data_IF_166583613600
#
_entry.id   IF_166583613600
#
_cell.length_a   1.000
_cell.length_b   1.000
_cell.length_c   1.000
_cell.angle_alpha   90.00
_cell.angle_beta   90.00
_cell.angle_gamma   90.00
#
_symmetry.space_group_name_H-M   'P 1'
#
loop_
_entity.id
_entity.type
_entity.pdbx_description
1 polymer ?
#
# COMPACT_ATOMS: atom_id res chain seq x y z
N UNK A 1 7.42 20.19 -7.43
CA UNK A 1 7.01 18.99 -7.26
C UNK A 1 7.40 18.06 -8.31
N UNK A 2 7.84 16.88 -8.09
CA UNK A 2 8.60 15.68 -8.92
C UNK A 2 8.22 14.45 -8.95
N UNK A 3 8.32 13.97 -10.31
CA UNK A 3 7.61 12.40 -10.32
C UNK A 3 8.19 11.78 -8.69
N UNK A 4 7.62 10.69 -8.39
CA UNK A 4 8.19 9.66 -7.40
C UNK A 4 7.20 8.49 -7.40
N UNK A 5 8.15 7.82 -7.17
CA UNK A 5 7.77 5.75 -6.64
C UNK A 5 7.88 5.55 -5.45
N UNK A 6 7.04 5.65 -4.84
CA UNK A 6 6.07 5.39 -3.43
C UNK A 6 6.32 3.28 -3.63
N UNK A 7 7.24 2.44 -2.61
CA UNK A 7 6.90 1.31 -2.47
C UNK A 7 6.79 0.95 -0.67
N UNK A 8 6.09 0.11 -0.69
CA UNK A 8 5.69 -1.06 0.50
C UNK A 8 4.51 -1.54 0.59
N UNK A 9 4.06 -2.34 1.68
CA UNK A 9 2.98 -3.18 2.40
C UNK A 9 1.44 -2.14 1.98
N UNK A 10 0.62 -2.65 1.28
CA UNK A 10 -0.43 -1.86 1.31
C UNK A 10 -1.64 -2.05 2.98
N UNK A 11 -1.75 -1.21 3.30
CA UNK A 11 -2.41 -0.76 4.12
C UNK A 11 -3.97 0.14 4.37
N UNK A 12 -5.25 -0.20 4.44
CA UNK A 12 -6.26 0.85 4.58
C UNK A 12 -6.09 1.79 5.67
N UNK A 13 -6.27 3.11 5.46
CA UNK A 13 -6.50 4.38 6.62
C UNK A 13 -7.19 3.38 7.57
N UNK A 14 -7.75 3.08 7.70
CA UNK A 14 -8.89 2.53 9.25
C UNK A 14 -7.84 1.97 10.09
N UNK A 15 -7.27 0.83 9.22
CA UNK A 15 -6.09 0.12 9.93
C UNK A 15 -5.40 0.42 10.83
N UNK A 16 -4.56 1.55 9.36
CA UNK A 16 -3.14 2.81 10.04
C UNK A 16 -3.68 3.54 11.76
N UNK A 17 -4.95 4.12 11.98
CA UNK A 17 -5.68 4.33 12.88
C UNK A 17 -5.86 3.79 14.21
N UNK A 18 -5.93 2.52 13.58
CA UNK A 18 -5.84 1.12 15.00
C UNK A 18 -5.19 1.11 15.80
N UNK A 19 -3.62 0.85 15.23
CA UNK A 19 -2.50 0.62 15.55
C UNK A 19 -1.20 1.33 16.14
N UNK A 20 -0.48 1.81 17.06
CA UNK A 20 0.84 2.33 16.94
C UNK A 20 1.73 2.27 15.89
N UNK A 21 2.25 3.53 15.50
CA UNK A 21 3.36 3.65 14.59
C UNK A 21 4.39 2.45 14.25
N UNK A 22 5.05 2.06 15.68
CA UNK A 22 6.57 1.09 15.52
C UNK A 22 5.70 -0.38 15.00
N UNK A 23 4.43 -0.60 15.39
CA UNK A 23 3.80 -1.56 14.78
C UNK A 23 3.46 -1.59 12.88
N UNK A 24 3.60 -0.40 12.59
CA UNK A 24 2.94 -0.15 11.08
C UNK A 24 3.76 -1.53 9.85
N UNK A 25 4.50 -1.55 10.30
CA UNK A 25 5.44 -2.82 9.29
C UNK A 25 5.02 -4.37 9.40
N UNK A 26 4.68 -4.83 11.05
CA UNK A 26 4.42 -5.96 11.16
C UNK A 26 2.77 -5.94 10.86
N UNK A 27 2.29 -4.86 11.07
CA UNK A 27 0.63 -5.02 10.62
C UNK A 27 0.53 -5.14 9.24
N UNK A 28 1.24 -4.32 8.46
CA UNK A 28 0.97 -4.47 7.46
C UNK A 28 1.72 -5.96 6.52
N UNK A 29 2.94 -6.29 7.32
CA UNK A 29 3.12 -7.61 6.47
C UNK A 29 1.81 -8.74 6.89
N UNK A 30 1.28 -8.69 7.86
CA UNK A 30 0.32 -9.25 8.27
C UNK A 30 -1.46 -9.35 7.80
N UNK A 31 -1.44 -7.84 7.10
CA UNK A 31 -2.48 -7.52 6.59
C UNK A 31 -2.71 -7.76 5.23
N UNK A 32 -4.34 -8.72 5.36
CA UNK A 32 -5.10 -9.76 4.23
C UNK A 32 -6.01 -8.81 3.19
N UNK A 33 -5.40 -9.53 2.26
CA UNK A 33 -6.53 -8.77 0.92
C UNK A 33 -8.21 -8.61 1.26
N UNK A 34 -8.18 -9.39 1.27
CA UNK A 34 -9.60 -9.75 1.80
C UNK A 34 -9.80 -8.69 2.93
N UNK A 35 -9.59 -8.32 4.15
CA UNK A 35 -9.21 -7.36 5.20
C UNK A 35 -9.19 -5.73 4.32
N UNK A 36 -8.20 -5.68 3.47
CA UNK A 36 -8.31 -4.28 2.56
C UNK A 36 -9.32 -3.83 1.79
N UNK A 37 -10.28 -5.62 1.07
CA UNK A 37 -11.31 -4.87 0.11
C UNK A 37 -12.87 -4.55 0.60
N UNK A 38 -13.05 -4.75 1.86
CA UNK A 38 -14.00 -4.43 3.37
C UNK A 38 -14.51 -3.02 2.60
N UNK A 39 -15.62 -2.80 3.30
CA UNK A 39 -16.49 -1.54 2.53
C UNK A 39 -15.78 -0.32 3.16
N UNK A 40 -15.23 -0.23 4.95
CA UNK A 40 -14.77 0.93 5.67
C UNK A 40 -13.48 0.97 4.79
N UNK A 41 -13.01 -0.13 4.30
CA UNK A 41 -11.17 0.15 3.77
C UNK A 41 -11.30 1.25 2.65
N UNK A 42 -11.98 1.01 1.50
CA UNK A 42 -12.43 1.26 0.35
C UNK A 42 -12.71 3.11 0.40
N UNK A 43 -13.73 3.50 1.64
CA UNK A 43 -14.10 4.36 2.05
C UNK A 43 -12.83 5.64 2.96
N UNK A 44 -12.01 4.50 3.47
CA UNK A 44 -10.86 4.98 4.25
C UNK A 44 -10.04 5.94 3.22
N UNK A 45 -9.71 5.17 2.17
CA UNK A 45 -8.38 5.40 1.07
C UNK A 45 -7.15 4.13 1.87
N UNK A 46 -6.26 4.32 1.04
CA UNK A 46 -5.00 3.25 1.26
C UNK A 46 -4.08 4.36 1.50
N UNK A 47 -2.90 3.20 1.75
CA UNK A 47 -1.10 4.05 2.68
C UNK A 47 -0.79 2.71 2.11
N UNK A 48 1.03 3.17 1.95
CA UNK A 48 1.67 2.41 2.10
C UNK A 48 2.93 2.49 3.14
N UNK A 49 3.50 1.65 3.56
CA UNK A 49 4.25 1.33 4.70
C UNK A 49 5.62 0.51 4.52
N UNK A 50 6.77 1.08 4.47
CA UNK A 50 7.52 0.74 4.04
C UNK A 50 8.57 -0.15 4.93
N UNK A 51 9.70 -0.69 4.63
CA UNK A 51 10.62 -1.72 5.49
C UNK A 51 10.63 -1.25 7.17
N UNK A 52 10.76 0.16 6.48
CA UNK A 52 11.22 1.01 8.18
C UNK A 52 10.32 1.63 8.69
N UNK A 53 8.68 0.92 8.08
CA UNK A 53 7.88 1.39 8.90
C UNK A 53 7.07 3.17 8.81
N UNK A 54 7.24 3.49 8.06
CA UNK A 54 7.09 5.16 7.39
C UNK A 54 6.29 4.98 6.59
N UNK A 55 5.04 5.46 6.66
CA UNK A 55 3.62 5.69 6.11
C UNK A 55 4.18 6.85 4.55
N UNK A 56 3.48 6.14 3.68
CA UNK A 56 2.95 7.29 2.51
C UNK A 56 1.64 7.07 2.23
N UNK A 57 1.11 8.53 2.63
CA UNK A 57 -0.69 8.39 2.27
C UNK A 57 -0.62 8.52 1.10
N UNK A 58 -2.04 7.50 0.16
CA UNK A 58 -2.32 7.54 -1.35
C UNK A 58 -3.13 8.73 -1.38
N UNK A 59 -2.90 9.45 -2.44
CA UNK A 59 -4.45 10.42 -3.12
C UNK A 59 -6.22 9.27 -3.24
N UNK A 60 -6.85 10.00 -3.36
CA UNK A 60 -8.24 9.22 -3.49
C UNK A 60 -8.18 8.43 -4.85
N UNK A 61 -7.68 8.77 -6.16
CA UNK A 61 -7.16 8.28 -7.49
C UNK A 61 -6.47 6.49 -6.69
N UNK A 62 -6.05 6.88 -6.39
CA UNK A 62 -4.91 5.17 -6.16
C UNK A 62 -6.45 4.37 -5.56
N UNK A 63 -7.48 4.50 -4.92
CA UNK A 63 -8.27 3.00 -4.68
C UNK A 63 -8.78 2.06 -5.19
N UNK A 64 -8.88 2.70 -6.85
CA UNK A 64 -9.18 1.83 -7.60
C UNK A 64 -8.42 1.10 -8.58
N UNK A 65 -6.58 1.19 -8.66
CA UNK A 65 -6.05 0.53 -9.00
C UNK A 65 -5.58 -0.29 -8.08
N UNK A 66 -5.58 0.10 -6.65
CA UNK A 66 -4.88 -0.29 -5.54
C UNK A 66 -6.11 -1.81 -5.46
N UNK A 67 -7.34 -1.79 -5.66
CA UNK A 67 -8.25 -2.36 -5.33
C UNK A 67 -7.70 -3.92 -6.71
N UNK A 68 -7.42 -3.12 -7.80
CA UNK A 68 -7.27 -4.08 -8.82
C UNK A 68 -5.99 -4.52 -8.67
N UNK A 69 -4.94 -4.23 -8.34
CA UNK A 69 -4.08 -4.53 -7.84
C UNK A 69 -3.86 -5.53 -6.68
N UNK A 70 -4.77 -5.75 -5.65
CA UNK A 70 -5.06 -6.71 -4.86
C UNK A 70 -5.89 -7.74 -5.11
N UNK A 71 -6.97 -7.75 -6.37
CA UNK A 71 -7.87 -9.13 -6.78
C UNK A 71 -6.96 -9.44 -7.55
N UNK A 72 -5.57 -8.84 -8.30
CA UNK A 72 -5.13 -9.61 -8.84
C UNK A 72 -4.11 -10.50 -8.53
N UNK A 73 -3.34 -10.10 -7.19
CA UNK A 73 -2.75 -10.80 -6.36
C UNK A 73 -2.85 -11.99 -6.08
N UNK A 74 -1.93 -12.96 -6.26
CA UNK A 74 -1.85 -14.43 -5.67
C UNK A 74 -1.35 -14.20 -3.94
N UNK A 75 -1.25 -13.22 -3.44
CA UNK A 75 -0.88 -13.18 -1.80
C UNK A 75 -1.99 -13.22 -1.22
N UNK A 76 -2.12 -14.28 -0.34
CA UNK A 76 -3.39 -13.95 0.92
C UNK A 76 -3.16 -12.81 1.95
N UNK A 77 -1.68 -11.98 2.48
CA UNK A 77 -1.67 -11.15 2.66
C UNK A 77 -0.09 -10.54 2.77
N UNK A 78 0.05 -9.60 2.96
CA UNK A 78 1.62 -8.65 2.88
C UNK A 78 2.22 -7.84 1.33
N UNK A 79 0.82 -7.78 0.98
CA UNK A 79 0.80 -7.26 -1.05
C UNK A 79 1.91 -6.04 -1.06
N UNK A 80 3.09 -6.15 -1.40
CA UNK A 80 3.69 -5.12 -1.56
C UNK A 80 3.60 -4.25 -3.14
N UNK A 81 3.46 -2.93 -3.13
CA UNK A 81 2.58 -2.38 -3.90
C UNK A 81 4.41 -1.26 -4.26
N UNK A 82 4.26 -1.25 -5.78
CA UNK A 82 5.11 -0.33 -6.38
C UNK A 82 4.14 0.76 -6.92
N UNK A 83 4.20 2.19 -6.08
CA UNK A 83 3.07 3.40 -7.08
C UNK A 83 4.03 4.20 -7.66
N UNK A 84 3.59 4.55 -8.68
CA UNK A 84 3.81 5.79 -9.20
C UNK A 84 3.06 7.07 -9.72
N UNK A 85 3.67 8.07 -8.90
CA UNK A 85 3.17 9.20 -8.84
C UNK A 85 3.73 10.62 -9.15
N UNK A 86 2.67 11.39 -10.03
CA UNK A 86 3.43 12.89 -10.82
C UNK A 86 2.46 13.93 -10.10
N UNK A 87 3.23 15.10 -10.72
CA UNK A 87 2.45 16.26 -10.34
C UNK A 87 1.26 16.39 -10.68
N UNK A 88 -0.31 16.38 -10.39
CA UNK A 88 -1.52 17.14 -10.74
C UNK A 88 -1.60 18.12 -10.05
N UNK A 89 -2.29 18.87 -10.42
CA UNK A 89 -2.58 20.09 -9.88
C UNK A 89 -1.91 20.79 -8.29
N UNK A 90 -0.55 20.83 -8.49
CA UNK A 90 -0.60 21.10 -7.10
C UNK A 90 -0.12 20.06 -6.30
N UNK A 91 -0.78 18.99 -6.25
CA UNK A 91 -0.25 17.54 -5.39
C UNK A 91 -0.02 16.68 -5.97
N UNK A 92 0.74 15.26 -5.49
CA UNK A 92 1.23 14.13 -6.46
C UNK A 92 0.05 13.57 -6.27
N UNK A 93 -0.71 12.77 -7.65
CA UNK A 93 -1.52 11.84 -7.87
C UNK A 93 -1.03 10.29 -8.09
N UNK A 94 -1.74 9.64 -7.95
CA UNK A 94 -1.25 8.15 -8.22
C UNK A 94 -1.78 7.99 -9.81
N UNK A 95 -0.82 7.39 -10.69
CA UNK A 95 -0.72 7.33 -12.02
C UNK A 95 -0.92 5.72 -12.30
N UNK A 96 0.06 5.13 -11.60
CA UNK A 96 0.30 3.77 -11.58
C UNK A 96 0.29 2.54 -10.41
N UNK A 97 -0.12 1.88 -10.55
CA UNK A 97 -0.08 0.68 -9.28
C UNK A 97 0.28 -0.52 -9.86
N UNK A 98 1.49 -0.89 -9.36
CA UNK A 98 1.73 -2.40 -9.62
C UNK A 98 2.10 -3.74 -8.71
N UNK A 99 1.70 -4.38 -8.77
CA UNK A 99 2.08 -5.62 -7.59
C UNK A 99 3.52 -5.78 -7.77
N UNK A 100 4.74 -5.96 -6.51
CA UNK A 100 6.26 -6.31 -6.62
C UNK A 100 6.17 -7.04 -6.03
N UNK A 101 8.05 -7.96 -6.13
CA UNK A 101 7.82 -8.55 -4.84
C UNK A 101 8.45 -7.66 -3.68
N UNK A 102 7.81 -8.03 -2.15
CA UNK A 102 8.90 -7.25 -1.25
C UNK A 102 10.39 -7.51 -1.09
N UNK A 103 11.14 -6.38 -0.89
CA UNK A 103 12.55 -6.75 -0.79
C UNK A 103 12.18 -7.84 0.12
N UNK A 104 11.51 -8.05 1.10
CA UNK A 104 11.69 -9.18 2.18
C UNK A 104 11.26 -10.45 2.15
N UNK A 105 11.40 -10.97 0.49
CA UNK A 105 10.69 -12.20 -0.20
C UNK A 105 11.59 -13.02 -0.21
N UNK A 106 13.02 -11.93 -0.71
CA UNK A 106 14.05 -12.83 -1.38
C UNK A 106 14.85 -13.38 0.10
N UNK A 107 14.60 -13.37 0.80
CA UNK A 107 15.32 -13.51 1.70
C UNK A 107 15.11 -15.20 3.13
N UNK A 108 14.26 -16.45 2.28
CA UNK A 108 13.81 -17.52 2.53
C UNK A 108 14.49 -18.56 1.45
N UNK A 109 15.07 -18.69 0.69
CA UNK A 109 15.43 -19.34 -0.16
C UNK A 109 17.05 -19.68 -0.22
N UNK A 110 17.64 -19.54 0.87
CA UNK A 110 19.18 -19.61 1.38
C UNK A 110 19.62 -20.22 2.54
#
# INVERSE_FOLDING_TARGET
MHPETAEGWVLDIACLRKYPRDEYAERARAHTTACSQMGHCLESGYALVDADGRVTLLDPKATAPVLDALRRSDREAGVWLRVRREPDDGALATVEVTESPSPLSSASDA
#
